data_IF_997066145018
#
_entry.id   IF_997066145018
#
_cell.length_a   1.000
_cell.length_b   1.000
_cell.length_c   1.000
_cell.angle_alpha   90.00
_cell.angle_beta   90.00
_cell.angle_gamma   90.00
#
_symmetry.space_group_name_H-M   'P 1'
#
loop_
_entity.id
_entity.type
_entity.pdbx_description
1 polymer ?
#
# COMPACT_ATOMS: atom_id res chain seq x y z
N UNK A 1 -11.06 -9.83 12.01
CA UNK A 1 -10.81 -9.85 13.46
C UNK A 1 -11.42 -10.53 14.34
N UNK A 2 -12.68 -10.73 14.24
CA UNK A 2 -14.03 -11.26 14.91
C UNK A 2 -13.68 -12.74 15.16
N UNK A 3 -13.11 -13.36 14.02
CA UNK A 3 -12.66 -14.55 14.30
C UNK A 3 -11.41 -15.00 16.00
N UNK A 4 -10.50 -14.07 15.46
CA UNK A 4 -9.57 -14.26 16.59
C UNK A 4 -10.17 -13.64 18.18
N UNK A 5 -11.19 -12.67 18.22
CA UNK A 5 -11.63 -12.77 19.06
C UNK A 5 -12.96 -13.18 19.77
N UNK A 6 -13.39 -13.94 18.87
CA UNK A 6 -14.66 -15.02 19.19
C UNK A 6 -13.85 -17.03 19.73
N UNK A 7 -12.78 -16.62 19.25
CA UNK A 7 -12.04 -18.07 20.04
C UNK A 7 -11.76 -17.92 20.89
N UNK A 8 -11.82 -19.06 21.90
CA UNK A 8 -12.07 -19.01 23.63
C UNK A 8 -10.69 -19.81 23.48
N UNK A 9 -10.19 -21.01 22.79
CA UNK A 9 -9.25 -21.87 23.21
C UNK A 9 -8.54 -22.52 21.61
N UNK A 10 -6.80 -22.37 21.83
CA UNK A 10 -6.01 -22.86 20.68
C UNK A 10 -5.93 -24.22 20.90
N UNK A 11 -5.94 -25.63 20.45
CA UNK A 11 -5.50 -26.63 21.18
C UNK A 11 -3.97 -26.44 21.73
N UNK A 12 -2.90 -26.50 20.85
CA UNK A 12 -1.46 -26.41 21.04
C UNK A 12 -1.06 -24.92 22.04
N UNK A 13 -2.13 -23.96 21.74
CA UNK A 13 -1.71 -23.15 23.00
C UNK A 13 -1.98 -23.45 24.49
N UNK A 14 -1.19 -23.86 25.28
CA UNK A 14 -1.18 -24.81 26.26
C UNK A 14 -1.23 -23.63 27.99
N UNK A 15 -1.03 -22.54 27.14
CA UNK A 15 -0.19 -21.53 28.43
C UNK A 15 -1.43 -20.55 27.64
N UNK A 16 -2.74 -20.59 26.89
CA UNK A 16 -3.61 -19.35 26.30
C UNK A 16 -2.34 -18.20 25.75
N UNK A 17 -1.10 -18.10 25.73
CA UNK A 17 -0.25 -17.05 25.54
C UNK A 17 -0.38 -16.76 23.85
N UNK A 18 -0.40 -17.61 23.12
CA UNK A 18 -0.21 -16.69 21.89
C UNK A 18 -1.89 -16.25 21.46
N UNK A 19 -2.88 -17.07 22.01
CA UNK A 19 -4.25 -16.40 21.82
C UNK A 19 -4.26 -15.15 22.13
N UNK A 20 -3.71 -15.00 23.71
CA UNK A 20 -3.64 -13.54 24.40
C UNK A 20 -3.25 -12.50 24.15
N UNK A 21 -2.03 -12.96 23.07
CA UNK A 21 -1.10 -12.23 22.49
C UNK A 21 -2.14 -11.63 21.16
N UNK A 22 -2.68 -12.28 20.26
CA UNK A 22 -3.06 -12.11 19.41
C UNK A 22 -4.29 -11.41 18.99
N UNK A 23 -5.66 -12.09 20.35
CA UNK A 23 -6.27 -10.58 20.95
C UNK A 23 -5.92 -9.60 21.11
N UNK A 24 -4.94 -9.23 21.57
CA UNK A 24 -4.39 -8.29 22.49
C UNK A 24 -4.21 -6.82 21.16
N UNK A 25 -3.70 -7.19 20.27
CA UNK A 25 -2.98 -6.97 18.82
C UNK A 25 -4.65 -6.49 17.91
N UNK A 26 -4.91 -7.53 17.71
CA UNK A 26 -6.55 -7.27 17.39
C UNK A 26 -7.56 -5.97 18.01
N UNK A 27 -7.06 -6.21 19.17
CA UNK A 27 -8.03 -5.15 19.86
C UNK A 27 -7.16 -3.85 19.53
N UNK A 28 -5.80 -3.74 19.31
CA UNK A 28 -5.06 -2.44 19.46
C UNK A 28 -5.55 -1.93 18.38
N UNK A 29 -5.42 -2.93 17.18
CA UNK A 29 -5.60 -2.78 15.70
C UNK A 29 -7.42 -2.06 15.63
N UNK A 30 -8.06 -3.17 16.10
CA UNK A 30 -9.61 -2.10 16.55
C UNK A 30 -9.88 -0.72 16.88
N UNK A 31 -8.72 -0.56 17.38
CA UNK A 31 -8.48 0.91 18.71
C UNK A 31 -8.41 2.26 17.50
N UNK A 32 -7.39 1.21 16.71
CA UNK A 32 -7.24 2.49 15.92
C UNK A 32 -7.92 2.87 14.54
N UNK A 33 -8.26 1.62 14.02
CA UNK A 33 -8.99 1.21 12.97
C UNK A 33 -10.08 2.32 13.15
N UNK A 34 -11.07 2.37 13.97
CA UNK A 34 -12.59 2.63 14.95
C UNK A 34 -12.51 4.36 15.23
N UNK A 35 -11.03 4.71 15.17
CA UNK A 35 -10.87 6.41 15.54
C UNK A 35 -9.97 6.96 14.39
N UNK A 36 -9.43 6.21 13.46
CA UNK A 36 -8.43 6.98 12.20
C UNK A 36 -9.28 7.39 11.47
N UNK A 37 -9.62 8.67 10.99
CA UNK A 37 -10.24 9.25 10.04
C UNK A 37 -9.85 9.57 8.48
N UNK A 38 -10.26 9.59 7.69
CA UNK A 38 -9.85 9.88 6.29
C UNK A 38 -10.03 11.60 5.88
N UNK A 39 -8.87 12.27 5.73
CA UNK A 39 -9.49 14.00 5.87
C UNK A 39 -8.81 14.18 4.57
N UNK A 40 -9.28 14.89 3.72
CA UNK A 40 -8.42 15.83 2.30
C UNK A 40 -7.91 16.85 2.92
N UNK A 41 -6.87 17.17 2.30
CA UNK A 41 -6.01 18.33 2.40
C UNK A 41 -7.52 19.54 2.63
N UNK A 42 -7.95 19.90 2.14
CA UNK A 42 -8.66 20.93 2.49
C UNK A 42 -9.60 20.63 3.99
N UNK A 43 -9.54 19.51 4.88
CA UNK A 43 -9.78 19.21 6.11
C UNK A 43 -11.59 19.11 5.89
N UNK A 44 -11.77 18.47 4.74
CA UNK A 44 -13.22 17.77 3.92
C UNK A 44 -12.89 16.34 4.92
N UNK A 45 -13.82 15.98 5.63
CA UNK A 45 -13.91 14.75 6.29
C UNK A 45 -14.31 13.36 5.54
N UNK A 46 -13.54 12.83 4.51
CA UNK A 46 -14.53 11.46 3.63
C UNK A 46 -14.74 10.26 4.42
N UNK A 47 -14.02 9.75 5.70
CA UNK A 47 -14.37 8.34 6.02
C UNK A 47 -14.18 8.94 7.90
N UNK A 48 -14.76 8.36 8.35
CA UNK A 48 -14.56 8.18 10.18
C UNK A 48 -13.79 7.55 10.25
N UNK A 49 -14.07 6.30 10.40
CA UNK A 49 -13.32 5.43 11.06
C UNK A 49 -12.69 3.95 9.25
N UNK A 50 -12.15 3.25 10.12
CA UNK A 50 -12.75 1.64 8.80
C UNK A 50 -13.40 0.76 8.62
N UNK A 51 -15.14 1.13 9.31
CA UNK A 51 -15.95 0.99 8.86
C UNK A 51 -16.52 1.75 7.71
N UNK A 52 -16.85 2.48 7.48
CA UNK A 52 -17.23 3.33 6.32
C UNK A 52 -16.52 3.27 5.02
N UNK A 53 -17.74 2.93 4.31
CA UNK A 53 -17.31 2.01 2.64
C UNK A 53 -16.21 3.37 1.72
N UNK A 54 -15.91 4.58 2.38
CA UNK A 54 -15.28 5.48 1.77
C UNK A 54 -13.75 5.34 2.50
N UNK A 55 -13.53 4.08 3.52
CA UNK A 55 -12.32 4.45 4.49
C UNK A 55 -10.43 3.88 3.25
N UNK A 56 -11.04 2.79 2.56
CA UNK A 56 -10.24 2.30 1.64
C UNK A 56 -10.38 3.21 0.46
N UNK A 57 -11.36 3.57 -0.19
CA UNK A 57 -11.11 4.58 -1.47
C UNK A 57 -12.16 5.19 -1.38
N UNK A 58 -12.01 6.50 -1.75
CA UNK A 58 -12.48 7.83 -1.95
C UNK A 58 -12.54 9.05 -2.84
N UNK A 59 -13.26 9.61 -3.17
CA UNK A 59 -13.18 10.53 -4.59
C UNK A 59 -11.63 11.22 -4.11
N UNK A 60 -11.39 11.86 -5.68
CA UNK A 60 -9.73 13.26 -4.88
C UNK A 60 -10.43 13.83 -5.05
N UNK A 61 -9.64 14.81 -4.54
CA UNK A 61 -9.96 16.74 -4.35
C UNK A 61 -10.08 16.93 -5.90
N UNK A 62 -9.38 16.52 -7.03
CA UNK A 62 -9.27 16.82 -8.66
C UNK A 62 -9.50 15.43 -8.70
N UNK A 63 -10.23 15.86 -9.91
CA UNK A 63 -10.13 14.35 -11.11
C UNK A 63 -8.63 14.63 -11.80
N UNK A 64 -8.05 13.20 -12.22
CA UNK A 64 -6.66 13.08 -12.65
C UNK A 64 -7.20 12.73 -14.03
N UNK A 65 -7.43 13.51 -14.82
CA UNK A 65 -7.48 12.84 -16.28
C UNK A 65 -5.92 13.55 -17.00
N UNK A 66 -5.15 12.75 -17.92
CA UNK A 66 -3.82 13.02 -18.81
C UNK A 66 -2.68 12.94 -18.16
N UNK A 67 -1.95 13.84 -18.42
CA UNK A 67 -0.39 13.16 -18.09
C UNK A 67 -0.28 13.77 -16.26
N UNK A 68 0.82 13.03 -15.51
CA UNK A 68 0.90 13.65 -14.67
C UNK A 68 2.36 13.25 -14.21
N UNK A 69 2.93 14.27 -13.31
CA UNK A 69 4.21 13.86 -12.93
C UNK A 69 4.16 12.76 -11.80
N UNK A 70 5.32 11.67 -11.72
CA UNK A 70 5.47 10.73 -10.23
C UNK A 70 6.25 11.28 -9.25
N UNK A 71 6.29 11.70 -8.29
CA UNK A 71 6.87 12.15 -7.38
C UNK A 71 7.20 11.33 -6.43
N UNK A 72 8.12 10.89 -5.51
CA UNK A 72 8.27 10.43 -4.64
C UNK A 72 7.24 10.63 -3.41
N UNK A 73 7.26 9.55 -2.63
CA UNK A 73 5.98 9.97 -1.23
C UNK A 73 7.12 10.21 0.15
N UNK A 74 6.03 11.05 0.44
CA UNK A 74 6.85 11.48 1.77
C UNK A 74 5.53 11.70 2.60
N UNK A 75 6.37 10.64 3.53
CA UNK A 75 5.27 10.35 5.08
C UNK A 75 4.61 11.93 4.94
N UNK A 76 3.57 11.60 5.95
CA UNK A 76 2.69 13.08 6.41
C UNK A 76 3.18 13.35 8.08
N UNK A 77 2.99 14.44 7.96
CA UNK A 77 3.90 14.65 9.77
C UNK A 77 2.58 14.74 10.49
N UNK A 78 3.30 13.84 11.91
CA UNK A 78 2.42 13.55 12.79
C UNK A 78 2.47 14.57 13.57
N UNK A 79 2.59 15.87 13.71
CA UNK A 79 1.71 17.29 14.48
C UNK A 79 1.12 17.55 13.51
N UNK A 80 1.10 17.17 12.57
CA UNK A 80 -0.24 18.23 10.89
C UNK A 80 -1.56 16.92 10.92
N UNK A 81 -1.13 15.85 10.27
CA UNK A 81 -1.62 14.89 10.15
C UNK A 81 -2.85 14.41 11.06
N UNK A 82 -3.94 13.92 10.83
CA UNK A 82 -4.61 13.16 12.26
C UNK A 82 -4.30 11.44 12.23
N UNK A 83 -3.20 10.82 11.81
CA UNK A 83 -2.60 9.82 11.61
C UNK A 83 -1.70 9.50 12.80
N UNK A 84 -1.89 8.69 13.76
CA UNK A 84 -1.12 8.42 14.63
C UNK A 84 0.11 8.25 14.63
N UNK A 85 1.23 8.49 15.06
CA UNK A 85 2.84 8.60 15.06
C UNK A 85 3.15 7.10 14.43
N UNK A 86 2.89 6.17 15.40
CA UNK A 86 3.86 5.15 15.44
C UNK A 86 2.69 4.20 13.82
N UNK A 87 1.76 4.86 13.68
CA UNK A 87 1.01 4.38 11.90
C UNK A 87 2.30 4.56 10.91
N UNK A 88 2.90 6.45 11.19
CA UNK A 88 3.70 7.01 10.21
C UNK A 88 4.85 5.95 10.21
N UNK A 89 5.25 6.14 11.24
CA UNK A 89 6.94 5.06 11.45
C UNK A 89 6.84 3.65 10.66
N UNK A 90 5.55 3.22 11.10
CA UNK A 90 5.56 1.63 10.70
C UNK A 90 5.69 1.46 9.17
N UNK A 91 5.56 2.57 8.23
CA UNK A 91 5.49 3.08 6.85
C UNK A 91 7.13 3.13 6.65
N UNK A 92 7.80 4.15 7.46
CA UNK A 92 9.22 4.70 6.91
C UNK A 92 9.79 3.76 7.53
N UNK A 93 9.97 2.72 8.55
CA UNK A 93 10.36 1.51 8.61
C UNK A 93 10.22 0.72 7.72
N UNK A 94 9.23 0.34 6.53
CA UNK A 94 9.05 -0.29 5.63
C UNK A 94 9.81 -0.13 4.55
N UNK A 95 9.82 1.34 4.62
CA UNK A 95 10.96 2.33 3.36
C UNK A 95 11.95 2.00 3.37
N UNK A 96 12.62 1.75 4.56
CA UNK A 96 14.12 2.16 4.82
C UNK A 96 13.91 0.24 4.45
N UNK A 97 13.11 -0.80 4.69
CA UNK A 97 13.23 -2.10 5.18
C UNK A 97 13.78 -2.53 3.79
N UNK A 98 13.00 -2.17 2.63
CA UNK A 98 12.75 -2.18 1.26
C UNK A 98 13.43 -1.65 0.26
N UNK A 99 14.09 -1.75 -0.48
CA UNK A 99 14.73 -0.51 -1.84
C UNK A 99 13.59 -0.50 -2.42
N UNK A 100 12.93 0.79 -3.17
CA UNK A 100 12.17 1.24 -3.83
C UNK A 100 12.23 1.02 -5.76
N UNK A 101 11.77 0.18 -6.39
CA UNK A 101 11.62 0.03 -7.05
C UNK A 101 11.43 1.35 -8.40
N UNK A 102 10.75 1.59 -7.58
CA UNK A 102 10.02 3.23 -8.24
C UNK A 102 10.99 4.37 -8.38
N UNK A 103 11.52 4.13 -6.69
CA UNK A 103 12.56 5.30 -5.90
C UNK A 103 13.62 5.62 -7.04
N UNK A 104 14.49 4.49 -7.64
CA UNK A 104 15.39 4.18 -8.87
C UNK A 104 14.87 4.64 -9.96
N UNK A 105 13.63 4.78 -10.34
CA UNK A 105 12.81 5.40 -11.80
C UNK A 105 12.96 6.79 -11.80
N UNK A 106 12.07 6.99 -10.30
CA UNK A 106 12.03 8.76 -10.39
C UNK A 106 13.71 9.36 -10.07
N UNK A 107 14.55 9.07 -9.33
CA UNK A 107 16.08 9.52 -9.72
C UNK A 107 16.70 9.43 -10.45
N UNK A 108 16.53 8.34 -10.98
CA UNK A 108 17.47 8.09 -13.07
C UNK A 108 16.65 8.79 -13.89
N UNK A 109 15.17 9.02 -13.78
CA UNK A 109 14.64 9.74 -15.14
C UNK A 109 13.75 11.24 -14.74
N UNK A 110 14.72 12.17 -14.64
CA UNK A 110 14.20 13.62 -14.35
C UNK A 110 12.69 13.59 -14.98
N UNK A 111 11.51 13.69 -14.37
CA UNK A 111 10.41 14.07 -14.86
C UNK A 111 9.82 12.92 -15.15
N UNK A 112 9.76 11.64 -15.07
CA UNK A 112 8.82 10.53 -15.28
C UNK A 112 7.68 10.78 -15.41
N UNK A 113 6.94 10.64 -16.44
CA UNK A 113 5.38 11.84 -16.67
C UNK A 113 4.24 10.59 -17.12
N UNK A 114 3.49 9.97 -16.05
CA UNK A 114 2.11 8.35 -16.36
C UNK A 114 0.99 9.44 -16.62
N UNK A 115 0.25 8.41 -17.64
CA UNK A 115 -1.14 8.90 -17.88
C UNK A 115 -2.09 8.49 -16.91
N UNK A 116 -3.26 9.39 -16.04
CA UNK A 116 -3.85 8.93 -14.78
C UNK A 116 -5.24 9.36 -15.76
N UNK A 117 -6.81 8.72 -15.07
CA UNK A 117 -7.72 8.35 -15.43
C UNK A 117 -9.16 7.92 -14.75
N UNK A 118 -8.44 8.86 -13.45
CA UNK A 118 -9.64 8.72 -11.90
C UNK A 118 -10.38 9.43 -11.71
N UNK A 119 -11.20 9.35 -11.14
CA UNK A 119 -11.46 10.42 -10.05
C UNK A 119 -11.58 9.83 -8.81
N UNK A 120 -11.77 8.67 -8.34
CA UNK A 120 -11.25 7.91 -6.88
C UNK A 120 -10.47 7.62 -6.80
N UNK A 121 -9.79 7.61 -5.40
CA UNK A 121 -8.14 7.62 -5.21
C UNK A 121 -7.66 6.48 -3.71
N UNK A 122 -7.05 5.72 -3.72
CA UNK A 122 -6.75 4.95 -3.02
C UNK A 122 -6.25 5.76 -1.62
N UNK A 123 -6.87 5.75 -0.06
CA UNK A 123 -6.80 6.75 0.81
C UNK A 123 -5.59 6.95 1.78
N UNK A 124 -4.29 7.51 2.03
CA UNK A 124 -3.39 7.42 2.47
C UNK A 124 -3.06 6.79 4.09
N UNK A 125 -3.78 7.23 4.64
CA UNK A 125 -4.14 6.50 5.74
C UNK A 125 -5.03 5.61 6.09
N UNK A 126 -5.55 4.83 4.90
CA UNK A 126 -6.05 3.48 4.93
C UNK A 126 -4.50 2.68 4.55
N UNK A 127 -3.62 2.60 3.65
CA UNK A 127 -2.48 2.36 3.45
C UNK A 127 -1.81 2.06 4.63
N UNK A 128 -1.07 3.29 4.98
CA UNK A 128 -0.36 3.49 6.69
C UNK A 128 -0.88 2.53 7.68
N UNK A 129 -2.28 2.45 7.29
CA UNK A 129 -2.67 1.39 8.76
C UNK A 129 -2.78 0.48 8.62
N UNK A 130 -2.85 -0.28 7.15
CA UNK A 130 -2.62 -1.26 6.85
C UNK A 130 -1.46 -1.92 7.13
N UNK A 131 -0.14 -1.05 6.99
CA UNK A 131 0.62 -1.58 6.82
C UNK A 131 1.24 -1.17 8.46
N UNK A 132 0.72 -1.00 9.17
CA UNK A 132 1.50 -0.89 10.38
C UNK A 132 0.60 -2.17 11.26
N UNK A 133 -0.75 -2.21 10.92
CA UNK A 133 -1.52 -3.68 11.22
C UNK A 133 -0.98 -4.77 10.78
N UNK A 134 -0.65 -4.92 9.59
CA UNK A 134 -0.15 -5.61 9.41
C UNK A 134 1.55 -6.78 9.53
N UNK A 135 2.46 -5.24 9.85
CA UNK A 135 3.75 -5.37 10.79
C UNK A 135 3.02 -5.76 12.50
N UNK A 136 2.37 -5.35 13.02
CA UNK A 136 2.24 -5.86 14.01
C UNK A 136 1.49 -7.03 14.49
N UNK A 137 0.74 -7.47 12.98
CA UNK A 137 0.16 -8.91 13.56
C UNK A 137 1.30 -10.46 13.48
N UNK A 138 1.87 -9.60 12.25
CA UNK A 138 3.58 -10.37 11.74
C UNK A 138 4.39 -10.59 13.10
N UNK A 139 4.62 -9.70 13.68
CA UNK A 139 5.24 -9.39 14.95
C UNK A 139 4.89 -10.79 16.02
N UNK A 140 3.51 -10.10 16.21
CA UNK A 140 2.61 -10.97 16.99
C UNK A 140 2.69 -12.57 17.01
N UNK A 141 2.80 -13.45 15.65
CA UNK A 141 2.56 -14.62 15.03
C UNK A 141 3.99 -14.99 15.27
N UNK A 142 5.35 -14.37 14.73
CA UNK A 142 6.46 -14.79 14.79
C UNK A 142 6.98 -16.11 16.14
N UNK A 143 6.37 -15.43 17.20
CA UNK A 143 7.01 -15.94 17.95
C UNK A 143 5.81 -17.79 18.56
N UNK A 144 4.72 -17.44 17.69
CA UNK A 144 3.50 -18.38 18.12
C UNK A 144 3.93 -19.33 16.87
N UNK A 145 4.28 -19.34 15.36
CA UNK A 145 3.98 -19.57 14.81
C UNK A 145 3.53 -21.62 14.21
N UNK A 146 4.47 -22.05 14.93
CA UNK A 146 4.12 -24.00 15.37
C UNK A 146 2.97 -24.36 15.88
N UNK A 147 2.15 -23.00 16.78
CA UNK A 147 1.23 -23.25 17.56
C UNK A 147 -0.09 -23.34 16.13
N UNK A 148 0.29 -21.85 15.40
CA UNK A 148 -0.89 -21.11 14.76
C UNK A 148 -1.36 -21.89 13.12
N UNK A 149 -0.11 -22.34 12.67
CA UNK A 149 0.11 -23.39 11.40
C UNK A 149 -0.37 -24.46 11.47
N UNK A 150 -1.13 -25.12 12.64
CA UNK A 150 -1.92 -26.29 13.12
C UNK A 150 -3.61 -25.59 13.63
N UNK A 151 -3.50 -25.06 12.80
CA UNK A 151 -5.05 -24.03 14.09
C UNK A 151 -5.92 -23.79 12.78
N UNK A 152 -7.10 -23.08 13.30
CA UNK A 152 -8.21 -22.47 12.53
C UNK A 152 -7.22 -21.64 12.28
N UNK A 153 -6.42 -20.41 12.93
CA UNK A 153 -5.79 -19.34 12.25
C UNK A 153 -4.51 -19.48 11.22
N UNK A 154 -4.67 -20.40 10.70
CA UNK A 154 -3.21 -20.57 10.28
C UNK A 154 -3.47 -19.36 9.05
N UNK A 155 -4.30 -19.27 8.74
CA UNK A 155 -4.31 -17.96 7.17
C UNK A 155 -4.02 -16.94 7.74
N UNK A 156 -3.98 -16.34 9.00
CA UNK A 156 -3.55 -15.49 9.50
C UNK A 156 -1.39 -15.42 9.26
N UNK A 157 -0.71 -16.39 8.58
CA UNK A 157 0.42 -16.72 8.54
C UNK A 157 0.75 -16.51 6.96
N UNK A 158 -0.72 -15.90 5.90
CA UNK A 158 -0.52 -15.79 4.60
C UNK A 158 -0.79 -14.28 4.51
N UNK A 159 -1.28 -13.59 5.69
CA UNK A 159 -1.18 -12.61 5.29
C UNK A 159 -0.05 -11.25 4.95
N UNK A 160 -0.33 -10.79 3.94
CA UNK A 160 1.01 -9.56 3.79
C UNK A 160 1.92 -9.37 5.43
N UNK A 161 2.85 -9.56 4.82
CA UNK A 161 4.32 -8.76 6.09
C UNK A 161 4.17 -6.99 6.42
N UNK A 162 4.07 -6.43 4.88
CA UNK A 162 4.13 -5.01 5.03
C UNK A 162 3.40 -4.17 4.04
N UNK A 163 2.65 -3.21 3.28
CA UNK A 163 2.16 -2.91 2.69
C UNK A 163 2.98 -0.98 2.39
N UNK A 164 3.55 -0.77 1.01
CA UNK A 164 4.65 0.80 1.16
C UNK A 164 3.50 1.38 -0.18
N UNK A 165 3.48 2.58 -0.29
CA UNK A 165 3.19 3.60 -0.53
C UNK A 165 4.98 4.23 -1.53
N UNK A 166 4.62 3.79 -2.60
CA UNK A 166 5.82 3.98 -3.25
C UNK A 166 5.87 5.21 -3.80
N UNK A 167 5.15 6.08 -4.20
CA UNK A 167 4.56 7.69 -4.84
C UNK A 167 3.56 8.42 -5.02
N UNK A 168 3.41 9.49 -4.97
CA UNK A 168 2.71 10.30 -5.13
C UNK A 168 2.60 10.90 -6.68
N UNK A 169 1.26 11.43 -7.48
CA UNK A 169 0.68 12.34 -8.43
C UNK A 169 0.83 13.67 -8.11
N UNK A 170 1.76 14.60 -8.89
CA UNK A 170 1.32 15.91 -8.57
C UNK A 170 1.16 16.69 -10.04
N UNK A 171 0.22 17.93 -9.98
CA UNK A 171 0.28 18.49 -11.44
C UNK A 171 1.24 20.00 -10.83
N UNK A 172 1.89 20.30 -11.64
CA UNK A 172 3.18 20.93 -11.31
C UNK A 172 4.01 20.82 -10.79
N UNK A 173 3.32 21.17 -9.43
CA UNK A 173 4.11 20.83 -8.06
C UNK A 173 2.62 20.75 -6.80
N UNK A 174 2.30 20.46 -6.68
CA UNK A 174 1.12 20.04 -6.24
C UNK A 174 0.86 18.53 -5.96
N UNK A 175 0.96 17.66 -4.93
CA UNK A 175 0.37 16.85 -4.88
C UNK A 175 -1.06 16.42 -5.11
N UNK A 176 -1.37 15.45 -6.07
CA UNK A 176 -3.29 15.83 -6.70
C UNK A 176 -3.34 14.37 -5.87
N UNK A 177 -2.53 13.03 -5.91
CA UNK A 177 -2.88 11.94 -4.99
C UNK A 177 -1.50 11.46 -4.51
N UNK A 178 -1.91 10.82 -3.24
CA UNK A 178 -1.04 11.09 -2.13
C UNK A 178 -0.58 8.96 -2.50
N UNK A 179 -1.37 8.07 -2.51
CA UNK A 179 -1.25 6.97 -2.74
C UNK A 179 -1.24 6.40 -4.62
N UNK A 180 -0.19 6.94 -5.39
CA UNK A 180 -0.74 6.58 -6.53
C UNK A 180 -0.03 5.04 -7.39
N UNK A 181 1.16 4.70 -5.58
CA UNK A 181 1.27 2.85 -6.25
C UNK A 181 1.84 2.57 -4.84
N UNK A 182 1.26 1.07 -4.81
CA UNK A 182 1.72 0.46 -3.37
C UNK A 182 2.66 -0.64 -3.51
N UNK A 183 3.26 -1.28 -2.92
CA UNK A 183 4.29 -2.39 -2.58
C UNK A 183 3.57 -3.30 -1.70
N UNK A 184 3.13 -4.75 -2.17
CA UNK A 184 2.94 -5.38 -1.11
C UNK A 184 3.86 -6.76 -0.95
N UNK A 185 4.17 -6.45 0.28
CA UNK A 185 5.57 -7.11 0.40
C UNK A 185 4.98 -8.87 1.54
N UNK A 186 5.59 -9.99 0.94
CA UNK A 186 4.46 -10.82 1.38
C UNK A 186 6.10 -12.03 1.76
N UNK A 187 6.34 -11.82 3.14
CA UNK A 187 7.29 -12.74 3.89
C UNK A 187 6.96 -14.11 4.30
N UNK A 188 7.67 -15.55 4.11
CA UNK A 188 7.78 -16.53 4.22
C UNK A 188 8.47 -16.68 5.81
N UNK A 189 7.64 -17.29 6.62
CA UNK A 189 7.97 -17.32 7.88
C UNK A 189 9.22 -18.44 8.45
N UNK A 190 9.50 -19.36 7.06
CA UNK A 190 10.37 -20.47 7.36
C UNK A 190 11.65 -19.88 6.79
N UNK A 191 11.49 -19.61 4.99
CA UNK A 191 12.60 -19.24 3.85
C UNK A 191 13.01 -17.66 4.33
N UNK A 192 12.07 -17.28 4.48
CA UNK A 192 12.49 -15.91 4.70
C UNK A 192 12.82 -14.62 3.67
N UNK A 193 12.36 -16.01 2.85
CA UNK A 193 12.11 -15.31 1.35
C UNK A 193 10.82 -14.03 1.17
N UNK A 194 10.90 -12.96 0.53
CA UNK A 194 9.89 -11.74 0.28
C UNK A 194 9.64 -11.87 -1.35
N UNK A 195 8.27 -11.83 -1.47
CA UNK A 195 7.69 -11.64 -2.75
C UNK A 195 7.08 -10.56 -2.62
N UNK A 196 7.14 -10.02 -3.73
CA UNK A 196 6.11 -8.32 -3.80
C UNK A 196 5.18 -8.16 -4.65
N UNK A 197 4.43 -7.51 -4.83
CA UNK A 197 2.98 -7.32 -5.87
C UNK A 197 3.28 -5.72 -5.58
N UNK A 198 2.83 -5.34 -7.14
CA UNK A 198 2.80 -4.07 -7.53
C UNK A 198 1.60 -4.04 -7.91
N UNK A 199 1.03 -2.84 -6.90
CA UNK A 199 -0.05 -2.17 -7.71
C UNK A 199 -0.07 -0.57 -7.95
N UNK A 200 -0.56 -0.17 -9.01
CA UNK A 200 -0.34 0.96 -9.53
C UNK A 200 -2.23 1.82 -9.71
N UNK A 201 -2.34 3.37 -9.20
CA UNK A 201 -3.69 3.23 -9.70
C UNK A 201 -3.22 4.50 -11.06
N UNK A 202 -2.33 4.50 -11.69
CA UNK A 202 -2.18 4.83 -13.19
C UNK A 202 -2.21 3.42 -13.84
N UNK A 203 -2.10 4.11 -15.71
CA UNK A 203 -2.20 2.93 -16.33
C UNK A 203 -0.95 3.35 -17.04
N UNK A 204 -0.10 2.51 -16.40
CA UNK A 204 1.59 2.00 -17.31
C UNK A 204 1.40 1.46 -18.68
N UNK A 205 0.49 1.13 -18.92
CA UNK A 205 0.07 0.45 -20.65
C UNK A 205 -0.16 1.09 -21.14
N UNK A 206 -1.10 2.56 -20.69
CA UNK A 206 -1.42 3.66 -21.78
C UNK A 206 -0.60 4.50 -22.05
N UNK A 207 -0.52 4.57 -23.43
CA UNK A 207 0.65 5.45 -24.02
C UNK A 207 0.15 6.85 -24.14
N UNK A 208 0.94 8.56 -23.65
CA UNK A 208 0.11 9.72 -23.42
C UNK A 208 -0.78 10.29 -24.55
N UNK A 209 -0.66 9.48 -25.55
CA UNK A 209 -2.04 9.90 -26.84
C UNK A 209 -2.88 9.18 -26.76
N UNK A 210 -4.01 8.62 -25.68
CA UNK A 210 -5.05 8.28 -25.77
C UNK A 210 -6.20 8.98 -26.95
N UNK A 211 -5.73 10.36 -27.50
CA UNK A 211 -6.69 11.34 -28.28
C UNK A 211 -7.52 10.16 -29.69
N UNK A 212 -6.06 9.37 -30.17
CA UNK A 212 -6.52 8.62 -31.77
C UNK A 212 -6.16 7.49 -31.74
N UNK A 213 -7.22 6.86 -30.57
CA UNK A 213 -7.44 5.47 -30.58
C UNK A 213 -8.26 4.91 -31.65
N UNK A 214 -9.43 5.60 -32.52
CA UNK A 214 -9.60 5.53 -33.80
C UNK A 214 -8.29 4.74 -35.38
N UNK A 215 -7.40 5.73 -34.78
CA UNK A 215 -6.50 5.20 -36.59
C UNK A 215 -4.81 5.67 -35.97
N UNK A 216 -4.89 4.86 -34.66
CA UNK A 216 -3.70 5.00 -34.41
C UNK A 216 -2.97 3.32 -35.10
N UNK A 217 -1.38 3.32 -35.40
CA UNK A 217 -0.86 1.78 -35.68
C UNK A 217 -0.25 1.54 -34.63
N UNK A 218 0.08 0.17 -34.11
CA UNK A 218 0.63 -0.45 -32.74
C UNK A 218 1.96 0.39 -32.79
N UNK A 219 2.39 1.09 -31.43
CA UNK A 219 3.39 1.43 -30.98
C UNK A 219 4.57 0.99 -31.58
N UNK A 220 5.91 1.31 -32.25
CA UNK A 220 7.00 0.64 -32.43
C UNK A 220 8.02 0.41 -31.06
N UNK A 221 8.35 -0.13 -31.20
CA UNK A 221 9.21 -0.82 -30.10
C UNK A 221 10.32 0.10 -29.35
N UNK A 222 10.71 1.46 -30.55
CA UNK A 222 11.61 2.69 -29.88
C UNK A 222 10.55 3.37 -29.26
N UNK A 223 9.12 3.80 -29.53
CA UNK A 223 8.63 4.64 -28.85
C UNK A 223 7.99 3.77 -27.77
N UNK A 224 7.67 2.36 -27.05
CA UNK A 224 7.95 1.76 -26.12
C UNK A 224 8.99 1.99 -25.49
N UNK A 225 10.26 2.17 -25.40
CA UNK A 225 11.72 2.72 -25.19
C UNK A 225 11.65 4.08 -24.64
N UNK A 226 10.79 4.81 -24.96
CA UNK A 226 10.98 6.45 -24.66
C UNK A 226 9.68 6.36 -23.74
N UNK A 227 8.42 5.96 -23.81
CA UNK A 227 7.40 6.16 -22.70
C UNK A 227 7.95 5.47 -21.49
N UNK A 228 7.81 6.92 -20.35
CA UNK A 228 7.87 6.65 -19.01
C UNK A 228 6.95 5.28 -18.53
N UNK A 229 5.86 5.07 -18.48
CA UNK A 229 4.61 4.20 -18.09
C UNK A 229 5.22 2.97 -18.78
N UNK A 230 5.73 2.57 -19.79
CA UNK A 230 6.05 1.19 -20.66
C UNK A 230 7.19 1.06 -19.86
N UNK A 231 8.21 1.93 -19.67
CA UNK A 231 9.40 1.64 -19.29
C UNK A 231 9.53 1.50 -17.61
N UNK A 232 8.52 2.11 -16.36
CA UNK A 232 8.03 2.29 -15.61
C UNK A 232 7.49 0.39 -15.19
N UNK A 233 6.32 0.02 -16.39
CA UNK A 233 6.10 -1.30 -16.18
C UNK A 233 6.68 -2.38 -16.29
N UNK A 234 7.85 -2.48 -17.42
CA UNK A 234 8.67 -3.21 -17.48
C UNK A 234 9.83 -3.52 -16.07
N UNK A 235 9.76 -2.39 -15.45
CA UNK A 235 10.78 -2.30 -14.38
C UNK A 235 9.71 -3.27 -13.38
N UNK A 236 8.99 -2.62 -12.78
CA UNK A 236 7.77 -3.36 -12.11
C UNK A 236 7.70 -4.83 -12.35
N UNK A 237 7.58 -5.40 -13.56
CA UNK A 237 7.36 -6.63 -13.46
C UNK A 237 8.62 -7.56 -13.57
N UNK A 238 9.97 -7.04 -13.74
CA UNK A 238 11.31 -7.48 -13.73
C UNK A 238 11.26 -7.76 -11.93
N UNK A 239 10.75 -6.67 -11.07
CA UNK A 239 11.18 -6.74 -10.37
C UNK A 239 10.25 -7.93 -9.71
N UNK A 240 8.78 -7.91 -9.57
CA UNK A 240 7.89 -8.38 -9.34
C UNK A 240 8.31 -10.21 -9.58
N UNK A 241 9.35 -10.32 -10.47
CA UNK A 241 9.84 -11.52 -11.09
C UNK A 241 11.00 -12.12 -10.58
N UNK A 242 11.42 -11.09 -9.24
CA UNK A 242 12.63 -11.77 -8.58
C UNK A 242 12.06 -12.32 -7.37
N UNK A 243 12.46 -13.67 -7.14
CA UNK A 243 12.43 -14.70 -5.97
C UNK A 243 13.64 -14.63 -4.94
#
# INVERSE_FOLDING_TARGET
MDEVSSLEYLARDRNGKALKSLKKVCQQIQQVGTTLQVKKKNGHLVAKNWDDPEFAVGPNEKKEVGDRQLLHYESPDSDTSNIPEDVIIAHEVTADEFEGVIDTSIEYEHELNISMFHSDEVNEEAILFANWAYRLLHDAIISHRHILAGSPLSWLMQLPFAVEILCSTADETEVVTECSATCINYKDFESKLIRRSFTCQFHPELLQDLKDLHHREPPTYDELKRDDGARLFARLLYSGMQE
#
